data_IF_982553563745
#
_entry.id   IF_982553563745
#
_cell.length_a   1.000
_cell.length_b   1.000
_cell.length_c   1.000
_cell.angle_alpha   90.00
_cell.angle_beta   90.00
_cell.angle_gamma   90.00
#
_symmetry.space_group_name_H-M   'P 1'
#
loop_
_entity.id
_entity.type
_entity.pdbx_description
1 polymer ?
#
# COMPACT_ATOMS: atom_id res chain seq x y z
N UNK A 1 -25.13 3.49 41.38
CA UNK A 1 -24.15 4.41 40.56
C UNK A 1 -23.12 3.81 39.65
N UNK A 2 -23.21 2.81 39.09
CA UNK A 2 -22.65 1.82 38.05
C UNK A 2 -23.98 1.65 36.30
N UNK A 3 -23.21 2.46 35.90
CA UNK A 3 -24.24 2.44 34.46
C UNK A 3 -23.02 3.17 33.77
N UNK A 4 -21.89 3.00 33.00
CA UNK A 4 -21.00 3.78 31.62
C UNK A 4 -20.09 2.85 31.02
N UNK A 5 -20.16 1.47 31.47
CA UNK A 5 -18.80 0.56 30.68
C UNK A 5 -19.14 -0.40 29.77
N UNK A 6 -20.64 -0.95 29.43
CA UNK A 6 -21.22 -2.02 28.80
C UNK A 6 -21.39 -1.95 27.32
N UNK A 7 -21.39 -0.20 26.39
CA UNK A 7 -21.58 -0.49 25.42
C UNK A 7 -20.45 -0.36 24.28
N UNK A 8 -19.50 -0.91 23.99
CA UNK A 8 -18.46 -0.96 22.84
C UNK A 8 -19.35 -1.94 22.28
N UNK A 9 -20.52 -0.66 21.23
CA UNK A 9 -21.29 -0.66 20.19
C UNK A 9 -20.23 -1.89 19.24
N UNK A 10 -21.14 -3.02 19.37
CA UNK A 10 -20.82 -4.63 18.38
C UNK A 10 -20.72 -4.14 16.89
N UNK A 11 -21.49 -3.21 16.32
CA UNK A 11 -21.13 -2.51 15.19
C UNK A 11 -19.54 -1.49 15.01
N UNK A 12 -19.77 -0.96 15.90
CA UNK A 12 -18.43 -0.44 15.78
C UNK A 12 -16.93 -1.51 15.97
N UNK A 13 -17.05 -1.97 16.79
CA UNK A 13 -16.24 -3.57 16.46
C UNK A 13 -16.15 -3.87 15.38
N UNK A 14 -17.51 -4.23 14.71
CA UNK A 14 -17.30 -4.89 13.05
C UNK A 14 -16.64 -4.13 12.31
N UNK A 15 -17.21 -2.59 12.54
CA UNK A 15 -16.47 -1.52 11.71
C UNK A 15 -14.57 -1.48 12.07
N UNK A 16 -14.43 -1.68 12.78
CA UNK A 16 -12.62 -1.56 13.31
C UNK A 16 -11.83 -3.16 12.60
N UNK A 17 -12.62 -3.91 12.91
CA UNK A 17 -12.25 -5.00 12.18
C UNK A 17 -12.11 -5.39 10.54
N UNK A 18 -13.22 -5.06 10.25
CA UNK A 18 -12.80 -4.89 8.84
C UNK A 18 -12.15 -3.54 8.03
N UNK A 19 -12.00 -2.77 8.77
CA UNK A 19 -10.77 -1.91 8.18
C UNK A 19 -9.26 -1.97 8.40
N UNK A 20 -8.79 -3.22 10.06
CA UNK A 20 -8.22 -3.49 10.30
C UNK A 20 -7.71 -5.21 8.77
N UNK A 21 -8.77 -5.11 8.36
CA UNK A 21 -8.67 -6.56 7.19
C UNK A 21 -8.22 -5.91 6.24
N UNK A 22 -9.16 -4.83 5.56
CA UNK A 22 -9.16 -4.50 4.63
C UNK A 22 -7.50 -3.67 4.42
N UNK A 23 -6.85 -2.75 5.57
CA UNK A 23 -5.71 -2.61 5.23
C UNK A 23 -4.62 -3.68 5.56
N UNK A 24 -4.74 -4.82 5.76
CA UNK A 24 -3.85 -6.10 6.02
C UNK A 24 -3.69 -6.47 4.65
N UNK A 25 -5.12 -6.99 3.69
CA UNK A 25 -5.07 -7.05 2.37
C UNK A 25 -4.08 -6.37 1.94
N UNK A 26 -4.50 -4.62 1.90
CA UNK A 26 -3.40 -3.97 1.07
C UNK A 26 -2.02 -3.78 1.02
N UNK A 27 -1.54 -4.41 2.71
CA UNK A 27 -0.55 -4.00 2.89
C UNK A 27 0.32 -5.07 2.50
N UNK A 28 -0.38 -6.44 2.27
CA UNK A 28 -0.23 -7.79 1.65
C UNK A 28 0.45 -7.78 -0.03
N UNK A 29 -0.78 -6.76 -0.26
CA UNK A 29 -0.80 -7.11 -1.77
C UNK A 29 0.75 -5.73 -2.23
N UNK A 30 1.00 -4.38 -1.48
CA UNK A 30 2.30 -3.91 -1.46
C UNK A 30 3.35 -4.38 -1.15
N UNK A 31 3.36 -5.44 -0.66
CA UNK A 31 4.51 -6.12 0.36
C UNK A 31 4.76 -6.81 -0.88
N UNK A 32 3.98 -7.80 -1.49
CA UNK A 32 4.02 -8.37 -2.61
C UNK A 32 4.73 -7.92 -3.63
N UNK A 33 3.77 -6.90 -4.06
CA UNK A 33 4.65 -5.96 -5.62
C UNK A 33 5.68 -5.63 -4.95
N UNK A 34 6.18 -5.14 -3.68
CA UNK A 34 7.51 -4.45 -3.46
C UNK A 34 8.80 -5.39 -3.43
N UNK A 35 8.38 -6.58 -3.36
CA UNK A 35 9.83 -7.63 -3.76
C UNK A 35 10.20 -8.04 -4.49
N UNK A 36 8.76 -8.50 -5.72
CA UNK A 36 9.39 -8.44 -7.08
C UNK A 36 9.79 -7.23 -7.54
N UNK A 37 9.96 -5.98 -7.33
CA UNK A 37 10.25 -4.89 -7.70
C UNK A 37 11.95 -4.85 -7.17
N UNK A 38 11.59 -5.41 -6.19
CA UNK A 38 13.44 -5.45 -5.38
C UNK A 38 14.27 -6.22 -6.26
N UNK A 39 13.54 -7.59 -5.96
CA UNK A 39 13.97 -8.42 -7.38
C UNK A 39 14.40 -8.23 -8.71
N UNK A 40 13.82 -7.21 -9.52
CA UNK A 40 13.54 -7.20 -10.87
C UNK A 40 14.82 -5.76 -10.78
N UNK A 41 15.16 -4.84 -9.79
CA UNK A 41 15.94 -3.95 -9.97
C UNK A 41 17.18 -4.63 -9.53
N UNK A 42 17.24 -5.40 -8.80
CA UNK A 42 18.77 -5.76 -8.24
C UNK A 42 19.16 -6.52 -9.64
N UNK A 43 19.06 -6.97 -10.76
CA UNK A 43 19.54 -7.57 -11.75
C UNK A 43 19.10 -6.17 -12.95
N UNK A 44 19.01 -5.62 -13.15
CA UNK A 44 18.11 -4.24 -14.04
C UNK A 44 19.72 -3.91 -14.95
N UNK A 45 20.81 -4.45 -14.61
CA UNK A 45 22.28 -3.95 -15.33
C UNK A 45 21.88 -2.19 -15.34
N UNK A 46 21.93 -2.14 -17.35
CA UNK A 46 22.32 -0.70 -17.92
C UNK A 46 21.46 0.29 -16.98
N UNK A 47 20.03 -0.29 -17.07
CA UNK A 47 18.40 0.64 -16.20
C UNK A 47 18.48 0.95 -14.85
N UNK A 48 19.43 0.08 -14.33
CA UNK A 48 20.20 0.74 -12.57
C UNK A 48 19.60 1.59 -11.95
N UNK A 49 20.39 3.04 -12.82
CA UNK A 49 20.47 4.22 -12.00
C UNK A 49 18.92 4.31 -12.52
N UNK A 50 19.17 4.58 -13.55
CA UNK A 50 17.47 5.25 -13.84
C UNK A 50 15.72 4.45 -12.74
N UNK A 51 15.83 3.57 -12.94
CA UNK A 51 15.23 2.68 -12.39
C UNK A 51 15.15 2.83 -10.82
N UNK A 52 15.88 2.59 -9.92
CA UNK A 52 16.70 3.39 -8.42
C UNK A 52 16.27 4.35 -8.39
N UNK A 53 16.40 5.55 -9.16
CA UNK A 53 15.85 6.86 -8.85
C UNK A 53 14.22 6.55 -8.87
N UNK A 54 13.48 6.03 -9.49
CA UNK A 54 12.18 6.03 -10.42
C UNK A 54 11.67 5.20 -8.76
N UNK A 55 12.27 4.63 -8.12
CA UNK A 55 12.21 3.15 -6.98
C UNK A 55 11.90 3.71 -5.85
N UNK A 56 12.82 5.14 -5.37
CA UNK A 56 12.89 6.35 -4.37
C UNK A 56 11.26 7.12 -4.46
N UNK A 57 11.45 7.24 -4.88
CA UNK A 57 10.23 8.29 -5.41
C UNK A 57 8.79 7.40 -5.21
N UNK A 58 8.97 6.13 -6.22
CA UNK A 58 7.70 5.10 -6.12
C UNK A 58 7.25 4.75 -4.78
N UNK A 59 8.38 4.40 -3.85
CA UNK A 59 8.42 3.97 -2.83
C UNK A 59 8.13 4.88 -1.28
N UNK A 60 8.47 5.84 -1.96
CA UNK A 60 8.13 6.95 -1.07
C UNK A 60 6.58 7.31 -1.04
N UNK A 61 6.16 7.15 -1.86
CA UNK A 61 4.77 7.52 -2.23
C UNK A 61 3.96 6.39 -1.99
N UNK A 62 4.21 5.25 -2.23
CA UNK A 62 3.57 4.33 -1.88
C UNK A 62 3.55 4.05 -0.11
N UNK A 63 4.33 4.26 0.62
CA UNK A 63 4.97 4.67 2.02
C UNK A 63 4.37 5.37 2.75
N UNK A 64 3.72 6.52 2.32
CA UNK A 64 2.95 7.49 2.81
C UNK A 64 1.67 7.34 2.58
N UNK A 65 0.90 6.65 1.46
CA UNK A 65 -0.26 6.03 1.66
C UNK A 65 -0.29 5.22 2.48
N UNK A 66 0.03 3.84 2.42
CA UNK A 66 -0.14 3.32 3.64
C UNK A 66 0.26 3.65 5.30
N UNK A 67 1.21 4.44 5.35
CA UNK A 67 1.63 5.07 6.02
C UNK A 67 0.40 6.22 7.31
N UNK A 68 -0.31 6.70 6.14
CA UNK A 68 -2.10 7.91 6.62
C UNK A 68 -2.91 6.57 6.90
N UNK A 69 -2.99 5.40 6.30
CA UNK A 69 -4.03 4.72 6.49
C UNK A 69 -4.12 4.25 7.63
N UNK A 70 -1.73 3.28 8.23
CA UNK A 70 -2.06 3.14 8.99
C UNK A 70 -2.57 3.98 10.55
N UNK A 71 -2.44 5.02 10.22
CA UNK A 71 -2.56 6.19 11.20
C UNK A 71 -3.55 6.53 11.14
N UNK A 72 -4.72 6.40 10.84
CA UNK A 72 -5.61 6.51 10.59
C UNK A 72 -6.71 5.16 11.41
N UNK A 73 -5.82 3.82 11.77
CA UNK A 73 -6.57 2.84 12.84
C UNK A 73 -6.10 2.66 14.40
N UNK A 74 -7.69 2.93 14.78
CA UNK A 74 -7.58 2.40 16.30
C UNK A 74 -6.59 1.45 16.92
N UNK A 75 -5.59 1.61 17.30
CA UNK A 75 -4.62 0.23 17.75
C UNK A 75 -4.75 0.07 19.11
N UNK A 76 -5.11 -0.83 19.86
CA UNK A 76 -5.10 -0.46 21.47
C UNK A 76 -3.84 0.30 21.83
N UNK A 77 -3.53 0.80 23.20
CA UNK A 77 -2.41 1.14 23.41
C UNK A 77 -1.44 0.53 24.14
N UNK A 78 -0.45 0.18 23.28
CA UNK A 78 0.74 -0.44 23.31
C UNK A 78 0.66 -2.02 22.43
N UNK A 79 -0.32 -1.19 21.23
CA UNK A 79 -0.55 -2.39 20.29
C UNK A 79 1.62 -2.18 19.18
N UNK A 80 2.05 -3.43 19.05
CA UNK A 80 3.02 -3.33 18.31
C UNK A 80 2.71 -3.03 16.62
N UNK A 81 1.72 -3.39 16.28
CA UNK A 81 0.71 -3.79 14.56
C UNK A 81 1.35 -2.75 13.95
N UNK A 82 1.51 -1.45 14.37
CA UNK A 82 1.65 0.05 13.12
C UNK A 82 3.21 0.15 12.84
N UNK A 83 4.24 -0.66 14.20
CA UNK A 83 5.63 -1.17 13.77
C UNK A 83 6.12 -1.69 13.10
N UNK A 84 5.40 -3.18 13.26
CA UNK A 84 5.77 -3.94 12.11
C UNK A 84 4.76 -4.04 11.55
N UNK A 85 3.66 -3.73 10.99
CA UNK A 85 3.33 -2.79 9.62
C UNK A 85 4.35 -1.69 8.81
N UNK A 86 4.83 -0.97 9.42
CA UNK A 86 6.05 0.15 8.59
C UNK A 86 7.02 -1.10 8.75
N UNK A 87 7.81 -1.41 8.84
CA UNK A 87 8.81 -2.25 9.36
C UNK A 87 8.76 -3.46 8.03
N UNK A 88 7.44 -3.93 7.99
CA UNK A 88 7.06 -4.93 7.00
C UNK A 88 7.35 -4.43 5.36
N UNK A 89 6.50 -3.16 5.44
CA UNK A 89 6.64 -2.29 4.17
C UNK A 89 8.28 -2.23 3.89
N UNK A 90 8.86 -1.06 4.97
CA UNK A 90 10.61 -0.69 5.15
C UNK A 90 11.42 -1.45 4.43
N UNK A 91 11.04 -3.24 5.33
CA UNK A 91 12.41 -3.85 4.67
C UNK A 91 11.71 -5.16 3.24
N UNK A 92 10.75 -4.97 3.07
CA UNK A 92 10.08 -5.95 2.00
C UNK A 92 10.98 -5.60 0.56
N UNK A 93 11.19 -4.10 0.08
CA UNK A 93 12.40 -3.63 -1.40
C UNK A 93 13.53 -4.51 -1.05
N UNK A 94 14.20 -3.91 0.20
CA UNK A 94 15.69 -4.43 0.50
C UNK A 94 15.50 -5.92 0.84
N UNK A 95 14.32 -6.62 1.01
CA UNK A 95 14.38 -8.08 0.72
C UNK A 95 14.56 -8.83 -0.68
N UNK A 96 13.80 -8.13 -1.39
CA UNK A 96 13.52 -8.55 -2.51
C UNK A 96 15.20 -8.07 -3.63
N UNK A 97 15.57 -6.82 -2.79
CA UNK A 97 16.75 -6.78 -3.54
C UNK A 97 17.79 -7.69 -3.64
N UNK A 98 17.78 -8.35 -1.83
CA UNK A 98 18.80 -9.11 -1.36
C UNK A 98 18.42 -10.88 -1.94
N UNK A 99 17.30 -10.91 -2.17
CA UNK A 99 17.15 -12.31 -2.73
C UNK A 99 17.27 -12.46 -4.15
N UNK A 100 17.17 -10.64 -5.07
CA UNK A 100 17.57 -11.18 -6.49
C UNK A 100 19.02 -11.47 -6.74
N UNK A 101 20.14 -10.20 -5.60
CA UNK A 101 21.45 -10.83 -5.44
C UNK A 101 22.01 -11.99 -5.12
N UNK A 102 21.26 -13.07 -4.63
CA UNK A 102 21.58 -14.11 -4.35
C UNK A 102 20.96 -15.20 -5.14
N UNK A 103 20.26 -14.69 -6.36
CA UNK A 103 20.28 -15.50 -7.39
C UNK A 103 20.27 -15.15 -8.41
N UNK A 104 20.61 -14.21 -8.76
CA UNK A 104 21.65 -13.29 -9.70
C UNK A 104 22.38 -14.41 -11.05
N UNK A 105 22.88 -15.65 -10.55
CA UNK A 105 23.91 -15.74 -11.66
C UNK A 105 23.19 -16.93 -12.12
N UNK A 106 22.21 -17.54 -11.55
CA UNK A 106 21.34 -18.93 -11.44
C UNK A 106 19.62 -17.88 -12.51
N UNK A 107 19.56 -17.05 -12.26
CA UNK A 107 18.23 -16.99 -12.52
C UNK A 107 18.18 -15.78 -13.67
N UNK A 108 17.25 -15.91 -15.10
CA UNK A 108 17.54 -15.30 -16.20
C UNK A 108 16.20 -14.25 -16.16
N UNK A 109 15.68 -13.19 -16.14
CA UNK A 109 15.35 -12.38 -15.46
C UNK A 109 14.35 -12.18 -17.25
N UNK A 110 15.22 -12.25 -18.00
CA UNK A 110 14.49 -12.48 -19.76
C UNK A 110 14.32 -13.68 -19.88
N UNK A 111 14.01 -15.04 -19.05
CA UNK A 111 13.40 -16.23 -19.68
C UNK A 111 11.48 -15.97 -19.54
N UNK A 112 11.20 -16.99 -20.55
CA UNK A 112 9.78 -16.76 -20.41
C UNK A 112 9.69 -17.04 -19.39
N UNK A 113 9.46 -17.98 -18.99
CA UNK A 113 9.25 -18.64 -16.73
C UNK A 113 9.19 -17.11 -16.08
N UNK A 114 10.05 -16.84 -16.28
CA UNK A 114 10.39 -15.86 -15.13
C UNK A 114 8.97 -14.51 -15.64
N UNK A 115 8.97 -14.42 -16.89
CA UNK A 115 8.55 -13.16 -17.07
C UNK A 115 6.72 -13.28 -16.90
N UNK A 116 6.83 -14.82 -16.93
CA UNK A 116 5.18 -15.40 -16.85
C UNK A 116 5.02 -15.47 -15.13
N UNK A 117 5.93 -15.89 -14.27
CA UNK A 117 5.66 -16.05 -13.24
C UNK A 117 5.61 -14.34 -12.68
N UNK A 118 6.61 -13.65 -13.20
CA UNK A 118 6.50 -11.98 -12.64
C UNK A 118 5.09 -11.21 -12.96
N UNK A 119 4.62 -11.81 -14.20
CA UNK A 119 3.55 -10.62 -14.59
C UNK A 119 2.27 -11.50 -13.69
N UNK A 120 2.32 -12.92 -13.26
CA UNK A 120 0.90 -13.26 -12.60
C UNK A 120 0.91 -12.73 -11.36
N UNK A 121 1.99 -12.40 -10.39
CA UNK A 121 1.95 -11.95 -9.44
C UNK A 121 2.04 -10.55 -9.29
N UNK A 122 2.03 -10.02 -10.36
CA UNK A 122 2.02 -8.58 -10.81
C UNK A 122 0.64 -8.46 -11.00
N UNK A 123 0.01 -9.07 -11.98
CA UNK A 123 -1.79 -8.98 -12.17
C UNK A 123 -2.19 -9.33 -10.59
N UNK A 124 -2.13 -10.26 -10.14
CA UNK A 124 -2.71 -10.11 -8.71
C UNK A 124 -2.49 -9.26 -7.65
N UNK A 125 -1.32 -8.45 -8.03
CA UNK A 125 -1.18 -7.53 -6.94
C UNK A 125 -1.76 -6.01 -7.45
N UNK A 126 -1.57 -6.27 -8.76
CA UNK A 126 -2.39 -4.71 -9.36
C UNK A 126 -3.93 -4.70 -8.92
N UNK A 127 -4.89 -6.17 -9.18
CA UNK A 127 -5.94 -6.22 -8.90
C UNK A 127 -6.26 -6.32 -7.53
N UNK A 128 -5.41 -6.58 -6.33
CA UNK A 128 -5.93 -6.32 -4.82
C UNK A 128 -5.46 -4.67 -4.88
N UNK A 129 -4.38 -3.96 -5.41
CA UNK A 129 -4.24 -2.73 -5.34
C UNK A 129 -5.11 -1.61 -5.70
N UNK A 130 -5.97 -2.12 -6.99
CA UNK A 130 -6.89 -1.77 -7.69
C UNK A 130 -8.80 -1.65 -6.63
N UNK A 131 -8.52 -2.61 -6.34
CA UNK A 131 -9.69 -3.20 -5.15
C UNK A 131 -9.59 -1.62 -4.24
N UNK A 132 -8.50 -2.46 -3.37
CA UNK A 132 -7.98 -1.30 -2.48
C UNK A 132 -8.30 0.28 -2.55
N UNK A 133 -7.66 1.13 -3.68
CA UNK A 133 -7.82 2.35 -4.40
C UNK A 133 -9.09 2.66 -4.27
N UNK A 134 -9.66 1.79 -5.33
CA UNK A 134 -11.48 1.87 -5.57
C UNK A 134 -12.21 2.22 -4.48
N UNK A 135 -12.57 0.77 -3.95
CA UNK A 135 -13.32 0.33 -3.01
C UNK A 135 -13.03 0.96 -0.87
N UNK A 136 -11.42 0.79 -1.10
CA UNK A 136 -11.23 0.92 0.45
C UNK A 136 -10.86 2.53 0.69
N UNK A 137 -10.36 2.89 -0.24
CA UNK A 137 -10.12 4.42 -0.21
C UNK A 137 -10.65 5.49 -1.17
N UNK A 138 -10.43 5.46 -2.32
CA UNK A 138 -11.74 6.84 -2.41
C UNK A 138 -13.13 6.63 -2.24
N UNK A 139 -13.44 5.55 -2.39
CA UNK A 139 -14.80 4.92 -2.04
C UNK A 139 -15.83 5.78 -0.48
N UNK A 140 -14.74 5.13 0.39
CA UNK A 140 -14.76 5.38 1.94
C UNK A 140 -14.83 6.86 2.11
N UNK A 141 -13.60 7.50 1.39
CA UNK A 141 -12.78 8.54 1.74
C UNK A 141 -14.08 9.64 0.89
N UNK A 142 -14.19 9.59 -0.04
CA UNK A 142 -15.17 10.71 -0.82
C UNK A 142 -16.86 10.27 -1.21
N UNK A 143 -17.30 9.20 -1.20
CA UNK A 143 -18.06 8.93 -1.16
C UNK A 143 -19.44 8.40 0.02
N UNK A 144 -18.63 7.43 0.80
CA UNK A 144 -19.40 7.37 1.90
C UNK A 144 -19.22 8.29 3.32
N UNK A 145 -18.26 8.84 3.49
CA UNK A 145 -18.16 10.08 4.45
C UNK A 145 -18.82 10.95 4.66
N UNK A 146 -20.17 10.74 5.60
CA UNK A 146 -21.05 11.79 5.90
C UNK A 146 -20.33 13.17 5.85
N UNK A 147 -18.96 13.44 6.78
CA UNK A 147 -18.07 14.42 7.01
C UNK A 147 -17.68 14.70 5.94
N UNK A 148 -17.19 14.20 4.83
CA UNK A 148 -16.68 14.89 3.69
C UNK A 148 -17.87 15.58 3.03
N UNK A 149 -18.82 14.87 3.00
CA UNK A 149 -20.00 15.52 2.35
C UNK A 149 -20.60 17.10 3.00
N UNK A 150 -20.46 17.26 4.19
CA UNK A 150 -20.80 18.41 4.87
C UNK A 150 -19.53 19.75 4.92
N UNK A 151 -18.54 19.21 4.46
CA UNK A 151 -17.15 20.24 3.91
C UNK A 151 -17.15 21.26 2.83
N UNK A 152 -16.86 22.45 3.27
CA UNK A 152 -17.16 23.29 1.73
C UNK A 152 -16.87 23.22 0.89
N UNK A 153 -17.18 23.14 -0.48
CA UNK A 153 -17.35 22.16 -1.67
C UNK A 153 -15.38 22.89 -2.24
N UNK A 154 -15.23 23.90 -2.22
CA UNK A 154 -13.81 24.14 -2.53
C UNK A 154 -12.55 23.15 -1.70
N UNK A 155 -13.13 22.87 -0.74
CA UNK A 155 -11.90 22.03 0.28
C UNK A 155 -12.57 20.31 -0.27
N UNK A 156 -13.41 19.99 -0.91
CA UNK A 156 -13.77 18.60 -1.68
C UNK A 156 -13.22 18.78 -3.13
N UNK A 157 -12.94 19.86 -3.84
CA UNK A 157 -12.59 19.79 -5.22
C UNK A 157 -10.75 19.95 -4.70
N UNK A 158 -10.52 20.61 -3.95
CA UNK A 158 -8.61 20.49 -3.48
C UNK A 158 -8.24 19.30 -2.93
N UNK A 159 -9.40 18.49 -2.44
CA UNK A 159 -9.14 17.09 -2.20
C UNK A 159 -8.97 15.75 -3.35
N UNK A 160 -9.82 16.02 -4.13
CA UNK A 160 -10.06 15.61 -5.58
C UNK A 160 -9.00 16.04 -6.63
N UNK A 161 -8.35 17.22 -6.32
CA UNK A 161 -7.27 17.74 -7.16
C UNK A 161 -6.19 16.72 -6.84
N UNK A 162 -6.15 17.27 -5.73
CA UNK A 162 -4.79 16.40 -4.67
C UNK A 162 -4.68 14.37 -5.16
N UNK A 163 -5.80 14.21 -5.15
CA UNK A 163 -5.96 12.46 -5.81
C UNK A 163 -5.42 12.51 -7.39
N UNK A 164 -5.94 13.39 -7.77
CA UNK A 164 -5.50 13.06 -9.49
C UNK A 164 -3.99 13.81 -9.20
N UNK A 165 -3.67 14.78 -8.67
CA UNK A 165 -2.40 15.06 -8.90
C UNK A 165 -1.12 14.35 -8.06
N UNK A 166 -1.16 13.65 -7.34
CA UNK A 166 -0.78 11.91 -6.98
C UNK A 166 -0.42 11.06 -7.78
N UNK A 167 -1.72 10.63 -8.33
CA UNK A 167 -2.13 9.72 -9.30
C UNK A 167 -1.45 9.89 -10.29
N UNK A 168 -1.01 11.15 -10.86
CA UNK A 168 -0.49 12.06 -12.33
C UNK A 168 1.34 11.71 -12.31
N UNK A 169 1.33 11.73 -10.50
CA UNK A 169 2.76 11.94 -10.50
C UNK A 169 3.53 10.34 -10.13
N UNK A 170 2.55 9.69 -9.62
CA UNK A 170 2.81 8.36 -9.38
C UNK A 170 2.88 7.36 -10.73
N UNK A 171 2.27 7.86 -12.19
CA UNK A 171 2.21 7.37 -13.54
C UNK A 171 3.55 8.06 -14.40
N UNK A 172 4.34 9.21 -14.01
CA UNK A 172 5.01 9.58 -14.37
C UNK A 172 6.45 8.69 -13.72
N UNK A 173 6.27 8.40 -12.89
CA UNK A 173 7.57 7.61 -12.03
C UNK A 173 7.17 5.99 -12.51
#
# INVERSE_FOLDING_TARGET
NFGNFGKINFQTVLSTRSQIIGISILEFGICMHSLIIGMALSVAGDEFVPLFVALIFHQLFEGLGIGSRVAELKFPPNSYAPWLMSLAYGTTTPAGILIGLLIRDSYNPNSGTALIVQGVFDSVSAGILLYAAMVELIANDFIYDSGFQKIPKSDQITAFSCLIVGAGIMSLI
#
